data_IF_422871896877
#
_entry.id   IF_422871896877
#
_cell.length_a   1.000
_cell.length_b   1.000
_cell.length_c   1.000
_cell.angle_alpha   90.00
_cell.angle_beta   90.00
_cell.angle_gamma   90.00
#
_symmetry.space_group_name_H-M   'P 1'
#
loop_
_entity.id
_entity.type
_entity.pdbx_description
1 polymer ?
#
# COMPACT_ATOMS: atom_id res chain seq x y z
N UNK A 1 -19.53 11.77 0.01
CA UNK A 1 -18.35 10.95 0.42
C UNK A 1 -17.44 11.15 0.79
N UNK A 2 -16.87 10.21 2.18
CA UNK A 2 -15.42 10.70 2.62
C UNK A 2 -14.11 9.23 1.91
N UNK A 3 -13.27 10.01 2.09
CA UNK A 3 -12.26 9.00 1.45
C UNK A 3 -11.33 8.45 2.97
N UNK A 4 -10.73 7.93 3.29
CA UNK A 4 -9.98 7.39 3.98
C UNK A 4 -8.38 7.59 3.84
N UNK A 5 -7.50 8.29 4.03
CA UNK A 5 -5.89 8.08 3.58
C UNK A 5 -4.88 7.44 4.74
N UNK A 6 -4.33 6.77 4.66
CA UNK A 6 -3.27 6.31 5.37
C UNK A 6 -2.19 5.90 5.00
N UNK A 7 -1.15 6.45 5.59
CA UNK A 7 0.21 6.56 5.25
C UNK A 7 0.63 5.21 6.21
N UNK A 8 1.52 4.41 5.46
CA UNK A 8 1.92 3.45 5.80
C UNK A 8 3.50 3.60 5.86
N UNK A 9 4.26 3.47 4.51
CA UNK A 9 5.94 4.10 5.10
C UNK A 9 6.03 4.12 3.61
N UNK A 10 7.03 4.81 3.24
CA UNK A 10 7.69 5.32 1.75
C UNK A 10 5.83 5.64 1.17
N UNK A 11 6.03 5.12 0.15
CA UNK A 11 5.30 5.10 -1.14
C UNK A 11 3.80 4.18 -0.84
N UNK A 12 4.08 3.75 0.33
CA UNK A 12 2.78 2.86 0.51
C UNK A 12 1.70 3.35 1.13
N UNK A 13 0.39 3.47 0.99
CA UNK A 13 -0.77 4.33 1.12
C UNK A 13 -1.62 3.28 1.40
N UNK A 14 -2.62 3.32 2.12
CA UNK A 14 -4.04 2.47 2.08
C UNK A 14 -5.40 3.51 1.85
N UNK A 15 -6.07 3.41 0.66
CA UNK A 15 -6.95 4.12 0.42
C UNK A 15 -8.48 3.46 0.77
N UNK A 16 -8.89 4.10 1.56
CA UNK A 16 -10.26 3.14 2.19
C UNK A 16 -11.24 3.81 1.61
N UNK A 17 -12.11 3.71 0.46
CA UNK A 17 -13.63 4.23 0.42
C UNK A 17 -15.04 3.35 0.47
N UNK A 18 -16.04 3.64 0.23
CA UNK A 18 -17.20 3.01 0.15
C UNK A 18 -16.84 1.24 -0.54
N UNK A 19 -16.40 1.75 -1.99
CA UNK A 19 -16.20 0.77 -2.87
C UNK A 19 -15.58 -0.20 -2.49
N UNK A 20 -14.57 0.19 -1.93
CA UNK A 20 -13.09 -0.78 -1.24
C UNK A 20 -11.76 -0.13 -0.89
N UNK A 21 -10.93 -0.84 -0.90
CA UNK A 21 -9.90 -0.11 -0.19
C UNK A 21 -8.72 -0.95 -1.43
N UNK A 22 -7.84 0.30 -1.44
CA UNK A 22 -6.64 0.67 -2.49
C UNK A 22 -5.29 0.63 -1.95
N UNK A 23 -4.41 -0.60 -2.44
CA UNK A 23 -3.44 -0.50 -1.35
C UNK A 23 -2.27 -0.15 -2.46
N UNK A 24 -1.13 1.13 -2.14
CA UNK A 24 -0.18 1.60 -3.12
C UNK A 24 1.16 1.13 -2.58
N UNK A 25 1.84 0.68 -3.77
CA UNK A 25 3.77 0.29 -3.31
C UNK A 25 3.88 -0.30 -1.96
N UNK A 26 3.28 -1.48 -1.66
CA UNK A 26 3.79 -2.26 -0.48
C UNK A 26 5.09 -2.59 -0.53
N UNK A 27 5.51 -2.20 0.68
CA UNK A 27 7.03 -1.92 0.95
C UNK A 27 7.37 -3.30 1.52
N UNK A 28 8.49 -4.04 1.59
CA UNK A 28 9.28 -5.23 2.12
C UNK A 28 9.22 -5.10 3.20
N UNK A 29 9.28 -6.03 4.32
CA UNK A 29 9.00 -6.28 5.61
C UNK A 29 10.71 -5.21 6.48
N UNK A 30 11.83 -5.49 5.64
CA UNK A 30 12.78 -5.11 5.60
C UNK A 30 12.69 -3.71 5.37
N UNK A 31 12.04 -2.86 4.80
CA UNK A 31 12.38 -1.55 4.87
C UNK A 31 11.88 -0.60 5.53
N UNK A 32 11.92 -0.95 7.45
CA UNK A 32 11.82 -0.72 8.46
C UNK A 32 10.13 -0.60 8.71
N UNK A 33 9.48 -0.26 8.25
CA UNK A 33 7.78 -0.06 8.17
C UNK A 33 7.19 -1.37 8.12
N UNK A 34 6.31 -1.54 9.73
CA UNK A 34 5.76 -2.86 9.93
C UNK A 34 3.87 -3.16 9.11
N UNK A 35 3.75 -3.26 7.98
CA UNK A 35 2.73 -3.49 7.04
C UNK A 35 2.09 -4.22 8.24
N UNK A 36 1.44 -3.63 9.27
CA UNK A 36 0.07 -4.99 9.40
C UNK A 36 -0.40 -5.80 8.55
N UNK A 37 -1.17 -6.61 8.43
CA UNK A 37 -1.88 -7.25 7.25
C UNK A 37 -3.02 -6.72 6.73
N UNK A 38 -2.66 -6.15 5.86
CA UNK A 38 -3.49 -5.59 4.68
C UNK A 38 -4.41 -5.80 3.77
N UNK A 39 -5.18 -5.98 4.51
CA UNK A 39 -6.29 -6.27 3.20
C UNK A 39 -6.83 -5.41 2.19
N UNK A 40 -6.28 -5.68 0.89
CA UNK A 40 -7.01 -4.93 -0.07
C UNK A 40 -7.95 -5.44 -1.37
N UNK A 41 -8.49 -4.86 -1.97
CA UNK A 41 -9.64 -4.72 -3.22
C UNK A 41 -8.70 -5.29 -4.47
N UNK A 42 -7.44 -3.86 -4.49
CA UNK A 42 -6.65 -3.69 -5.22
C UNK A 42 -5.49 -3.61 -4.90
N UNK A 43 -3.84 -3.59 -5.40
CA UNK A 43 -2.67 -3.50 -5.33
C UNK A 43 -2.41 -2.76 -6.41
N UNK A 44 -2.03 -1.59 -6.28
CA UNK A 44 -1.10 -0.90 -7.30
C UNK A 44 0.27 -0.60 -6.87
N UNK A 45 1.04 -1.21 -8.02
CA UNK A 45 2.70 -0.89 -7.98
C UNK A 45 3.51 0.10 -9.24
N UNK A 46 3.62 1.07 -8.79
CA UNK A 46 3.56 2.14 -10.01
C UNK A 46 5.57 1.72 -10.39
N UNK A 47 6.12 1.17 -9.83
CA UNK A 47 8.05 1.05 -10.91
C UNK A 47 7.94 -0.73 -9.86
N UNK A 48 7.41 -1.22 -11.13
CA UNK A 48 7.78 -3.23 -11.00
C UNK A 48 9.59 -3.70 -10.74
N UNK A 49 10.18 -2.98 -11.56
CA UNK A 49 11.25 -3.41 -11.44
C UNK A 49 12.42 -2.90 -10.56
N UNK A 50 12.23 -1.50 -9.58
CA UNK A 50 12.30 -1.30 -8.30
C UNK A 50 12.53 -1.92 -7.25
N UNK A 51 13.62 -2.03 -6.57
CA UNK A 51 13.14 -3.14 -5.49
C UNK A 51 12.77 -1.88 -4.62
N UNK A 52 11.76 -2.37 -3.56
CA UNK A 52 11.01 -1.29 -2.50
C UNK A 52 9.75 -1.00 -3.30
N UNK A 53 9.42 -0.88 -4.50
CA UNK A 53 7.92 -0.60 -4.71
C UNK A 53 7.11 -1.66 -4.92
N UNK A 54 7.64 -3.02 -4.63
CA UNK A 54 6.60 -4.20 -4.50
C UNK A 54 7.43 -5.37 -3.88
N UNK A 55 6.66 -5.89 -2.84
CA UNK A 55 6.74 -6.91 -1.82
C UNK A 55 5.45 -7.84 -2.37
N UNK A 56 6.01 -9.18 -3.56
CA UNK A 56 5.29 -10.54 -3.67
C UNK A 56 5.68 -11.08 -3.44
#
# INVERSE_FOLDING_TARGET
MAVEIQWIGRTCFRIRAREGTVVTDPCPPDSGYKLSKLSANCVTVSNRDMPGYSYT
#
